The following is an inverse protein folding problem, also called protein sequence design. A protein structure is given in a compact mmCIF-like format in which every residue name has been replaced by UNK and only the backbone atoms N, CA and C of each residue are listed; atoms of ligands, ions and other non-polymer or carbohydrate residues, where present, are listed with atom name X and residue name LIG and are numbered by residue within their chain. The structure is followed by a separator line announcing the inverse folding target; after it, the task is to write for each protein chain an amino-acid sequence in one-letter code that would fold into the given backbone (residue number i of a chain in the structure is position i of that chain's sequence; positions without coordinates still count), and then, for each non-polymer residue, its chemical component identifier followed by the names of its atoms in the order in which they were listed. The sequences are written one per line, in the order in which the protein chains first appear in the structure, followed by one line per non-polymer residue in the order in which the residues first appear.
data_IF_959810307992
#
_entry.id   IF_959810307992
#
_cell.length_a   1.000
_cell.length_b   1.000
_cell.length_c   1.000
_cell.angle_alpha   90.00
_cell.angle_beta   90.00
_cell.angle_gamma   90.00
#
_symmetry.space_group_name_H-M   'P 1'
#
loop_
_entity.id
_entity.type
_entity.pdbx_description
1 polymer ?
#
# COMPACT_ATOMS: atom_id res chain seq x y z
N UNK A 1 -49.22 -9.01 -25.12
CA UNK A 1 -47.81 -8.43 -25.37
C UNK A 1 -46.83 -9.31 -24.43
N UNK A 2 -45.90 -10.15 -25.25
CA UNK A 2 -44.90 -10.73 -25.28
C UNK A 2 -43.62 -10.09 -24.97
N UNK A 3 -42.56 -9.93 -24.05
CA UNK A 3 -41.39 -9.66 -23.95
C UNK A 3 -40.59 -9.99 -24.87
N UNK A 4 -39.78 -9.33 -25.41
CA UNK A 4 -38.75 -9.73 -26.92
C UNK A 4 -38.11 -10.32 -26.12
N UNK A 5 -37.34 -11.73 -26.06
CA UNK A 5 -36.54 -12.34 -25.67
C UNK A 5 -34.94 -11.65 -25.27
N UNK A 6 -34.95 -11.34 -24.32
CA UNK A 6 -33.64 -11.05 -23.96
C UNK A 6 -32.41 -11.67 -24.62
N UNK A 7 -31.53 -10.98 -24.92
CA UNK A 7 -30.29 -11.43 -25.52
C UNK A 7 -29.75 -11.96 -25.03
N UNK A 8 -28.99 -13.49 -25.53
CA UNK A 8 -28.57 -14.17 -24.41
C UNK A 8 -27.22 -13.29 -24.05
N UNK A 9 -26.76 -13.45 -22.87
CA UNK A 9 -25.73 -12.99 -22.11
C UNK A 9 -24.26 -13.73 -23.04
N UNK A 10 -23.79 -12.49 -23.25
CA UNK A 10 -22.58 -12.92 -24.10
C UNK A 10 -21.03 -13.61 -23.31
N UNK A 11 -21.38 -14.15 -22.13
CA UNK A 11 -20.67 -14.69 -21.27
C UNK A 11 -21.69 -16.15 -21.04
N UNK A 12 -20.72 -17.27 -20.51
CA UNK A 12 -21.49 -18.13 -19.46
C UNK A 12 -21.54 -17.43 -18.39
N UNK A 13 -22.73 -18.19 -17.86
CA UNK A 13 -23.33 -17.56 -15.93
C UNK A 13 -22.23 -17.51 -14.97
N UNK A 14 -21.18 -18.52 -15.08
CA UNK A 14 -20.20 -18.28 -14.40
C UNK A 14 -19.47 -17.39 -14.04
N UNK A 15 -19.02 -16.55 -15.27
CA UNK A 15 -18.10 -15.63 -15.60
C UNK A 15 -18.47 -14.03 -15.28
N UNK A 16 -18.91 -13.70 -14.58
CA UNK A 16 -19.22 -12.17 -14.04
C UNK A 16 -18.33 -10.95 -14.43
N UNK A 17 -18.52 -10.22 -15.62
CA UNK A 17 -18.06 -9.16 -16.32
C UNK A 17 -17.72 -8.16 -15.22
N UNK A 18 -18.80 -7.96 -14.27
CA UNK A 18 -18.48 -7.34 -13.17
C UNK A 18 -17.11 -7.23 -12.15
N UNK A 19 -17.71 -8.69 -11.52
CA UNK A 19 -16.88 -8.89 -11.08
C UNK A 19 -15.32 -9.57 -11.18
N UNK A 20 -15.08 -9.50 -12.94
CA UNK A 20 -13.77 -10.05 -12.73
C UNK A 20 -12.90 -8.45 -13.66
N UNK A 21 -13.82 -7.10 -13.67
CA UNK A 21 -13.29 -6.11 -13.99
C UNK A 21 -13.00 -5.43 -12.68
N UNK A 22 -13.58 -5.67 -12.06
CA UNK A 22 -13.34 -5.33 -10.28
C UNK A 22 -12.61 -5.62 -9.71
N UNK A 23 -11.63 -7.34 -9.74
CA UNK A 23 -10.42 -7.91 -9.41
C UNK A 23 -9.27 -6.85 -10.19
N UNK A 24 -9.64 -6.78 -11.40
CA UNK A 24 -8.01 -6.37 -12.01
C UNK A 24 -7.93 -5.14 -11.77
N UNK A 25 -9.46 -4.28 -11.40
CA UNK A 25 -8.68 -2.79 -10.75
C UNK A 25 -8.13 -3.26 -9.86
N UNK A 26 -8.82 -3.97 -9.26
CA UNK A 26 -8.58 -4.44 -7.20
C UNK A 26 -6.87 -4.38 -7.08
N UNK A 27 -6.38 -5.56 -8.04
CA UNK A 27 -5.19 -5.73 -8.46
C UNK A 27 -4.07 -4.59 -8.94
N UNK A 28 -5.15 -3.96 -9.76
CA UNK A 28 -4.23 -3.21 -10.53
C UNK A 28 -3.46 -1.78 -9.00
N UNK A 29 -4.55 -1.33 -8.52
CA UNK A 29 -4.33 -0.69 -7.29
C UNK A 29 -3.40 -0.88 -6.47
N UNK A 30 -3.73 -2.13 -6.18
CA UNK A 30 -2.41 -2.60 -5.16
C UNK A 30 -1.04 -2.78 -5.80
N UNK A 31 -0.94 -3.02 -7.22
CA UNK A 31 -0.03 -2.84 -7.92
C UNK A 31 0.84 -1.48 -8.09
N UNK A 32 -0.17 -0.34 -7.87
CA UNK A 32 0.40 0.77 -7.66
C UNK A 32 0.83 1.50 -6.73
N UNK A 33 0.02 0.33 -5.58
CA UNK A 33 0.35 1.13 -4.01
C UNK A 33 2.08 0.38 -3.86
N UNK A 34 2.70 -0.50 -4.65
CA UNK A 34 3.96 -0.99 -4.51
C UNK A 34 4.67 -0.35 -6.01
N UNK A 35 4.26 -0.44 -6.72
CA UNK A 35 4.63 0.12 -8.14
C UNK A 35 4.29 1.06 -8.37
N UNK A 36 4.53 2.47 -8.44
CA UNK A 36 5.44 3.30 -8.06
C UNK A 36 5.25 3.76 -6.42
N UNK A 37 3.99 3.33 -5.39
CA UNK A 37 4.10 4.14 -4.72
C UNK A 37 4.72 4.14 -3.23
N UNK A 38 5.31 2.31 -3.00
CA UNK A 38 6.30 1.92 -2.07
C UNK A 38 7.87 2.65 -2.50
N UNK A 39 8.04 3.03 -3.79
CA UNK A 39 9.21 3.26 -4.17
C UNK A 39 9.31 4.17 -3.88
N UNK A 40 8.94 5.87 -4.72
CA UNK A 40 8.63 7.30 -4.31
C UNK A 40 8.78 7.40 -2.54
N UNK A 41 7.76 6.64 -1.78
CA UNK A 41 7.68 6.55 -0.43
C UNK A 41 9.19 6.76 0.16
N UNK A 42 10.01 5.02 0.08
CA UNK A 42 11.18 4.86 0.37
C UNK A 42 12.59 5.51 0.09
N UNK A 43 12.19 6.51 -1.17
CA UNK A 43 12.76 6.82 -2.08
C UNK A 43 12.74 8.51 -1.37
N UNK A 44 12.34 9.14 -0.97
CA UNK A 44 11.77 9.74 -0.41
C UNK A 44 12.23 10.10 0.99
N UNK A 45 11.95 9.57 2.12
CA UNK A 45 12.26 9.01 3.54
C UNK A 45 13.86 9.78 3.60
N UNK A 46 14.47 8.47 2.91
CA UNK A 46 16.27 8.54 3.02
C UNK A 46 16.43 9.57 2.50
N UNK A 47 17.82 9.60 2.78
CA UNK A 47 18.45 11.03 2.39
C UNK A 47 18.60 10.66 0.86
N UNK A 48 18.93 11.87 0.38
CA UNK A 48 19.30 11.80 -0.95
C UNK A 48 20.35 11.12 -1.91
N UNK A 49 21.21 11.41 -1.14
CA UNK A 49 22.48 10.23 -1.57
C UNK A 49 22.31 8.61 -1.68
N UNK A 50 21.07 8.42 -0.87
CA UNK A 50 20.61 6.86 -0.76
C UNK A 50 19.73 6.96 -1.62
N UNK A 51 19.22 7.55 -1.77
CA UNK A 51 17.61 7.77 -2.17
C UNK A 51 17.25 6.53 -3.83
N UNK A 52 17.94 6.76 -4.57
CA UNK A 52 18.35 5.78 -5.58
C UNK A 52 18.12 4.20 -5.01
N UNK A 53 19.35 4.28 -4.46
CA UNK A 53 19.63 2.47 -3.61
C UNK A 53 18.37 2.24 -3.20
N UNK A 54 17.64 2.67 -1.79
CA UNK A 54 16.51 2.47 -1.57
C UNK A 54 15.51 2.05 -2.55
N UNK A 55 15.44 2.72 -3.48
CA UNK A 55 14.32 2.64 -4.46
C UNK A 55 14.40 1.42 -5.33
N UNK A 56 15.55 1.63 -5.89
CA UNK A 56 16.16 -0.02 -6.77
C UNK A 56 15.45 -1.23 -5.42
N UNK A 57 15.84 -1.09 -4.17
CA UNK A 57 14.92 -2.41 -3.20
C UNK A 57 13.86 -2.18 -2.86
N UNK A 58 12.98 -1.04 -3.01
CA UNK A 58 12.01 -1.80 -3.47
C UNK A 58 11.76 -2.19 -4.34
N UNK A 59 11.95 -1.54 -5.66
CA UNK A 59 11.79 -2.57 -7.03
C UNK A 59 12.52 -3.65 -7.28
N UNK A 60 13.51 -4.14 -6.66
CA UNK A 60 13.63 -5.72 -6.66
C UNK A 60 13.11 -6.56 -6.03
N UNK A 61 12.85 -5.89 -4.88
CA UNK A 61 11.86 -7.21 -3.80
C UNK A 61 10.15 -7.35 -4.69
N UNK A 62 9.91 -6.49 -4.89
CA UNK A 62 8.77 -6.44 -5.75
C UNK A 62 8.80 -7.44 -6.93
N UNK A 63 9.85 -7.17 -7.73
CA UNK A 63 10.17 -8.17 -8.75
C UNK A 63 10.27 -9.83 -8.45
N UNK A 64 10.86 -10.11 -7.46
CA UNK A 64 11.24 -11.05 -6.45
C UNK A 64 9.91 -11.56 -6.22
N UNK A 65 9.26 -10.84 -5.04
CA UNK A 65 7.97 -11.60 -4.79
C UNK A 65 6.76 -11.90 -5.80
N UNK A 66 6.89 -10.99 -7.17
CA UNK A 66 6.43 -11.76 -8.30
C UNK A 66 6.53 -13.11 -8.34
N UNK A 67 8.24 -13.06 -8.82
CA UNK A 67 8.51 -14.28 -9.19
C UNK A 67 8.78 -15.67 -7.53
N UNK A 68 8.83 -15.27 -6.97
CA UNK A 68 8.65 -16.12 -5.91
C UNK A 68 6.87 -16.69 -5.80
N UNK A 69 6.89 -15.88 -5.63
CA UNK A 69 4.78 -15.77 -5.74
C UNK A 69 4.37 -16.62 -7.20
N UNK A 70 4.60 -16.63 -8.29
CA UNK A 70 4.33 -17.47 -9.58
C UNK A 70 5.08 -18.72 -9.08
N UNK A 71 6.06 -19.00 -8.91
CA UNK A 71 6.60 -19.98 -8.55
C UNK A 71 6.50 -21.36 -7.46
N UNK A 72 6.23 -20.40 -6.53
CA UNK A 72 6.30 -21.13 -5.18
C UNK A 72 4.61 -20.73 -4.62
N UNK A 73 4.94 -19.65 -4.15
CA UNK A 73 3.57 -18.80 -3.60
C UNK A 73 2.15 -19.44 -3.93
N UNK A 74 2.26 -19.57 -5.17
CA UNK A 74 0.60 -20.16 -5.81
C UNK A 74 0.57 -21.14 -5.34
N UNK A 75 1.30 -22.40 -5.60
CA UNK A 75 1.41 -23.47 -5.45
C UNK A 75 1.41 -23.85 -4.22
N UNK A 76 1.64 -23.36 -2.93
CA UNK A 76 1.68 -23.54 -1.66
C UNK A 76 0.27 -22.52 -1.07
N UNK A 77 -0.25 -21.84 -2.04
CA UNK A 77 -1.24 -20.60 -1.14
C UNK A 77 -2.99 -21.39 -1.04
N UNK A 78 -2.89 -22.28 -2.20
CA UNK A 78 -3.63 -23.40 -2.23
C UNK A 78 -3.82 -24.73 -1.67
N UNK A 79 -2.84 -24.93 -1.13
CA UNK A 79 -2.54 -26.48 -0.62
C UNK A 79 -2.34 -25.90 0.87
N UNK A 80 -3.12 -26.80 1.65
CA UNK A 80 -4.27 -26.28 3.06
C UNK A 80 -2.51 -26.39 4.33
N UNK A 81 -1.35 -26.73 3.94
CA UNK A 81 -0.12 -27.11 4.74
C UNK A 81 1.20 -26.58 4.24
N UNK A 82 1.40 -24.95 5.25
CA UNK A 82 2.57 -24.79 4.91
C UNK A 82 3.67 -25.52 5.81
N UNK A 83 4.69 -26.03 5.25
CA UNK A 83 5.11 -26.83 6.22
C UNK A 83 5.96 -25.60 7.52
N UNK A 84 5.62 -25.98 8.96
CA UNK A 84 5.58 -25.88 9.97
C UNK A 84 6.66 -24.43 10.55
N UNK A 85 7.89 -24.40 9.89
CA UNK A 85 9.28 -23.34 9.40
C UNK A 85 8.69 -22.43 9.05
N UNK A 86 7.72 -22.04 8.35
CA UNK A 86 7.28 -20.73 7.85
C UNK A 86 6.57 -19.94 8.97
N UNK A 87 6.09 -20.35 10.05
CA UNK A 87 5.47 -19.74 11.36
C UNK A 87 6.48 -19.07 12.16
N UNK A 88 7.74 -19.61 11.97
CA UNK A 88 8.59 -18.94 13.14
C UNK A 88 9.19 -17.68 12.93
N UNK A 89 8.21 -16.29 12.93
CA UNK A 89 9.17 -14.92 12.20
C UNK A 89 9.63 -14.20 13.91
N UNK A 90 10.65 -14.88 14.01
CA UNK A 90 11.89 -14.19 15.09
C UNK A 90 11.88 -12.85 14.06
N UNK A 91 10.99 -12.23 15.10
CA UNK A 91 10.98 -10.40 15.44
C UNK A 91 12.12 -10.18 16.32
N UNK A 92 13.20 -10.90 16.02
CA UNK A 92 14.45 -10.44 16.83
C UNK A 92 15.32 -9.44 15.93
N UNK A 93 15.91 -8.41 16.67
CA UNK A 93 16.63 -7.39 15.87
C UNK A 93 17.94 -8.57 15.11
N UNK A 94 18.07 -9.10 14.24
CA UNK A 94 19.26 -9.27 13.80
C UNK A 94 20.72 -8.85 14.27
N UNK A 95 21.47 -8.46 15.31
CA UNK A 95 22.87 -7.95 15.40
C UNK A 95 23.54 -8.10 14.45
N UNK A 96 23.40 -8.42 13.07
CA UNK A 96 24.52 -8.52 12.50
C UNK A 96 24.33 -7.32 11.24
N UNK A 97 22.97 -6.57 11.89
CA UNK A 97 23.25 -5.36 10.75
C UNK A 97 22.87 -4.28 11.85
N UNK A 98 24.09 -4.13 12.42
CA UNK A 98 24.53 -2.73 13.33
C UNK A 98 23.40 -1.27 13.53
N UNK A 99 22.76 -0.70 14.10
CA UNK A 99 22.56 0.25 14.13
C UNK A 99 22.91 1.49 13.48
N UNK A 100 22.25 2.79 12.38
CA UNK A 100 22.58 3.71 11.55
C UNK A 100 23.25 4.72 12.67
N UNK A 101 24.30 5.24 12.26
CA UNK A 101 25.78 6.33 12.88
C UNK A 101 24.21 7.23 13.72
N UNK A 102 25.10 7.74 14.66
CA UNK A 102 24.15 8.32 16.07
C UNK A 102 23.88 9.72 15.46
N UNK A 103 24.55 10.54 14.31
CA UNK A 103 24.42 11.64 13.66
C UNK A 103 23.29 11.55 12.49
N UNK A 104 22.75 10.66 11.86
CA UNK A 104 21.86 10.00 11.04
C UNK A 104 20.55 9.65 12.19
N UNK A 105 20.78 8.94 13.12
CA UNK A 105 19.48 8.68 13.50
C UNK A 105 18.60 10.24 14.45
N UNK A 106 20.08 11.40 14.84
CA UNK A 106 19.22 12.35 15.63
C UNK A 106 19.05 13.30 14.35
N UNK A 107 18.92 13.10 13.44
CA UNK A 107 18.61 14.11 12.07
C UNK A 107 18.55 13.59 10.53
N UNK A 108 17.02 13.35 10.67
CA UNK A 108 16.86 11.93 9.78
C UNK A 108 15.14 12.92 8.57
N UNK A 109 15.60 14.17 8.27
CA UNK A 109 14.67 15.09 7.27
C UNK A 109 14.92 14.16 6.12
N UNK A 110 13.17 14.01 5.93
CA UNK A 110 13.04 13.34 4.11
C UNK A 110 13.79 14.82 3.15
N UNK A 111 14.27 13.88 2.47
CA UNK A 111 15.04 14.54 1.10
C UNK A 111 14.27 15.13 0.43
N UNK A 112 12.51 14.75 0.03
CA UNK A 112 11.84 15.67 -0.58
C UNK A 112 10.38 14.89 -0.22
N UNK A 113 9.61 16.20 0.83
CA UNK A 113 8.52 16.28 1.34
C UNK A 113 7.52 16.17 0.34
N UNK A 114 7.10 16.42 -0.47
CA UNK A 114 6.47 16.34 -1.89
C UNK A 114 5.98 15.17 -2.35
N UNK A 115 7.33 14.52 -2.47
CA UNK A 115 7.44 12.97 -2.89
C UNK A 115 6.81 12.03 -1.92
N UNK A 116 6.74 12.28 -0.64
CA UNK A 116 6.23 11.25 0.60
C UNK A 116 4.96 11.63 0.52
N UNK A 117 4.36 12.52 0.33
CA UNK A 117 3.35 13.23 0.54
C UNK A 117 2.51 11.87 -0.86
N UNK A 118 3.27 12.69 -1.77
CA UNK A 118 2.32 11.83 -2.91
C UNK A 118 2.49 10.01 -2.82
N UNK A 119 3.73 9.78 -2.20
CA UNK A 119 4.29 8.01 -2.41
C UNK A 119 3.04 7.63 -1.08
N UNK A 120 2.57 8.44 -0.41
CA UNK A 120 1.84 8.15 0.57
C UNK A 120 -0.15 8.22 0.65
N UNK A 121 -0.09 9.26 -0.88
CA UNK A 121 -1.76 8.53 -1.83
C UNK A 121 -1.86 7.60 -2.03
N UNK A 122 -0.13 7.61 -3.14
CA UNK A 122 -0.66 5.84 -4.02
C UNK A 122 -0.61 5.08 -2.89
N UNK A 123 -0.29 4.79 -1.95
CA UNK A 123 -0.48 4.06 -0.82
C UNK A 123 -1.65 3.79 -0.18
N UNK A 124 -2.45 4.68 -0.18
CA UNK A 124 -3.67 5.10 0.77
C UNK A 124 -4.67 4.62 -0.25
N UNK A 125 -4.31 4.92 -1.73
CA UNK A 125 -5.35 4.64 -3.04
C UNK A 125 -5.42 3.22 -3.35
N UNK A 126 -4.29 2.32 -3.54
CA UNK A 126 -3.65 1.13 -3.58
C UNK A 126 -4.28 -0.05 -2.21
N UNK A 127 -4.42 0.71 -1.01
CA UNK A 127 -5.30 0.27 0.15
C UNK A 127 -6.58 0.23 -0.22
N UNK A 128 -7.39 1.20 -0.85
CA UNK A 128 -8.75 0.80 -1.00
C UNK A 128 -8.73 -0.45 -2.09
N UNK A 129 -7.87 -0.87 -3.08
CA UNK A 129 -7.82 -1.66 -3.77
C UNK A 129 -7.90 -3.16 -3.10
N UNK A 130 -6.79 -3.06 -2.14
CA UNK A 130 -6.45 -3.75 -1.17
C UNK A 130 -8.14 -5.19 -0.50
N UNK A 131 -8.64 -3.53 -0.18
CA UNK A 131 -9.70 -3.98 1.07
C UNK A 131 -10.87 -4.38 0.70
N UNK A 132 -11.03 -3.19 -0.91
CA UNK A 132 -12.32 -3.10 -1.66
C UNK A 132 -12.06 -4.69 -2.16
N UNK A 133 -11.49 -5.40 -2.60
CA UNK A 133 -10.96 -6.57 -3.80
C UNK A 133 -11.13 -7.91 -2.99
N UNK A 134 -10.66 -7.82 -1.54
CA UNK A 134 -10.87 -8.68 -0.70
C UNK A 134 -12.25 -9.47 -0.82
N UNK A 135 -13.67 -9.16 -1.23
CA UNK A 135 -14.66 -9.76 -1.16
C UNK A 135 -14.98 -11.13 -2.28
N UNK A 136 -13.57 -10.81 -3.60
CA UNK A 136 -13.33 -11.19 -4.71
C UNK A 136 -14.79 -11.01 -5.77
N UNK A 137 -15.60 -10.17 -5.17
CA UNK A 137 -17.14 -9.42 -6.14
C UNK A 137 -17.11 -8.06 -6.10
N UNK A 138 -17.66 -7.64 -7.32
CA UNK A 138 -18.62 -6.47 -7.25
C UNK A 138 -19.68 -6.00 -6.40
N UNK A 139 -19.69 -6.06 -4.98
CA UNK A 139 -20.88 -5.84 -4.05
C UNK A 139 -20.81 -5.11 -3.22
N UNK A 140 -22.14 -5.01 -2.56
CA UNK A 140 -22.20 -4.56 -0.97
C UNK A 140 -21.08 -4.28 -0.38
N UNK A 141 -20.42 -5.73 -0.03
CA UNK A 141 -19.50 -6.06 0.97
C UNK A 141 -17.94 -5.30 0.42
N UNK A 142 -17.52 -5.19 -0.86
CA UNK A 142 -16.95 -4.37 -1.64
C UNK A 142 -17.00 -2.56 -1.07
N UNK A 143 -18.32 -2.30 -1.49
CA UNK A 143 -18.77 -0.74 -1.23
C UNK A 143 -18.49 -0.66 0.47
N UNK A 144 -18.75 -1.67 1.06
CA UNK A 144 -18.60 -0.77 2.63
C UNK A 144 -17.24 -1.05 3.25
N UNK A 145 -15.98 -2.40 2.83
CA UNK A 145 -14.75 -1.98 2.68
C UNK A 145 -13.92 -0.88 2.15
N UNK A 146 -14.54 -0.24 1.60
CA UNK A 146 -14.14 0.79 0.89
C UNK A 146 -14.50 2.16 1.52
N UNK A 147 -15.54 2.46 1.94
CA UNK A 147 -16.01 3.45 2.87
C UNK A 147 -15.25 3.62 4.18
N UNK A 148 -15.26 2.28 4.90
CA UNK A 148 -14.70 1.80 6.25
C UNK A 148 -12.79 2.44 6.03
N UNK A 149 -12.33 1.93 5.20
CA UNK A 149 -10.96 2.58 4.88
C UNK A 149 -11.23 3.54 4.71
N UNK A 150 -11.53 4.22 4.21
CA UNK A 150 -11.20 6.17 4.12
C UNK A 150 -12.28 6.65 5.61
N UNK A 151 -13.02 6.25 6.36
CA UNK A 151 -13.36 6.74 7.45
C UNK A 151 -12.41 7.03 8.02
N UNK A 152 -11.32 5.26 8.03
CA UNK A 152 -10.98 4.79 9.43
C UNK A 152 -9.43 5.93 9.03
N UNK A 153 -8.78 6.07 7.83
CA UNK A 153 -7.60 6.97 7.63
C UNK A 153 -7.91 8.36 7.67
N UNK A 154 -9.04 8.92 7.38
CA UNK A 154 -9.33 10.21 7.76
C UNK A 154 -9.78 10.24 9.01
N UNK A 155 -9.80 9.48 10.23
CA UNK A 155 -10.20 9.77 10.98
C UNK A 155 -8.67 9.59 12.06
N UNK A 156 -7.99 8.61 11.86
CA UNK A 156 -6.51 8.79 12.04
C UNK A 156 -5.74 9.95 11.74
N UNK A 157 -5.79 10.75 10.76
CA UNK A 157 -4.86 11.77 10.18
C UNK A 157 -5.78 12.74 11.17
N UNK A 158 -7.01 13.28 11.59
CA UNK A 158 -7.66 13.87 12.80
C UNK A 158 -7.28 13.39 13.65
N UNK A 159 -6.91 12.76 14.31
CA UNK A 159 -6.47 12.12 15.63
C UNK A 159 -5.25 12.57 15.53
N UNK A 160 -4.36 12.38 14.65
CA UNK A 160 -2.67 12.68 14.91
C UNK A 160 -2.35 14.03 14.30
N UNK A 161 -3.53 14.68 13.71
CA UNK A 161 -3.26 16.12 13.62
C UNK A 161 -3.67 16.88 14.80
N UNK A 162 -4.67 16.75 15.55
CA UNK A 162 -5.47 17.21 16.64
C UNK A 162 -3.91 16.51 17.97
N UNK A 163 -4.01 15.71 18.08
CA UNK A 163 -2.62 15.19 19.26
C UNK A 163 -1.57 15.95 18.78
N UNK A 164 -0.99 16.30 17.49
CA UNK A 164 -0.01 16.85 17.22
C UNK A 164 -0.14 18.68 17.43
N UNK A 165 -1.40 19.13 17.41
CA UNK A 165 -1.19 20.59 17.88
C UNK A 165 -1.84 20.70 19.58
N UNK A 166 -2.44 19.77 20.06
CA UNK A 166 -2.67 19.41 21.47
C UNK A 166 -1.44 19.60 22.15
N UNK A 167 -0.54 18.77 21.29
CA UNK A 167 0.86 18.73 22.70
C UNK A 167 2.01 19.76 22.25
N UNK A 168 2.00 19.89 21.07
CA UNK A 168 3.85 20.68 20.11
C UNK A 168 2.74 22.24 20.57
N UNK A 169 1.75 22.56 20.94
CA UNK A 169 1.43 24.16 20.84
C UNK A 169 1.40 24.77 19.29
N UNK A 170 2.30 24.21 18.81
CA UNK A 170 2.52 24.87 17.32
C UNK A 170 2.24 23.82 16.44
N UNK A 171 1.46 24.31 15.05
CA UNK A 171 1.01 23.06 13.73
C UNK A 171 2.30 23.08 13.49
N UNK A 172 2.96 21.60 13.07
CA UNK A 172 4.32 21.56 13.03
C UNK A 172 3.89 21.61 10.59
N UNK A 173 2.53 22.48 10.69
CA UNK A 173 2.52 22.83 9.24
C UNK A 173 3.40 23.65 8.80
N UNK A 174 4.44 24.24 9.49
CA UNK A 174 5.44 25.38 9.65
C UNK A 174 6.69 24.28 8.67
N UNK A 175 6.69 23.33 8.90
CA UNK A 175 7.88 22.36 8.09
C UNK A 175 7.06 22.11 6.91
N UNK A 176 6.22 22.52 6.19
CA UNK A 176 5.43 22.35 5.07
C UNK A 176 5.56 23.71 4.23
N UNK A 177 5.89 24.84 5.25
CA UNK A 177 5.54 26.07 4.88
C UNK A 177 7.08 26.81 4.71
N UNK A 178 7.95 26.57 5.71
CA UNK A 178 8.98 27.17 5.91
C UNK A 178 10.19 26.55 4.85
N UNK A 179 10.32 25.49 3.71
CA UNK A 179 10.87 25.84 2.51
C UNK A 179 10.41 26.68 1.64
N UNK A 180 9.38 27.12 1.55
CA UNK A 180 8.60 28.80 0.75
C UNK A 180 8.73 30.09 1.60
N UNK A 181 9.48 30.07 2.87
CA UNK A 181 9.72 31.26 3.32
C UNK A 181 10.77 31.92 3.02
N UNK A 182 11.82 31.37 1.99
CA UNK A 182 12.79 32.27 1.67
C UNK A 182 12.83 32.76 -0.07
#
# INVERSE_FOLDING_TARGET
MTTPPSSPSSSPDWLNKGDNAWQLVAATLVGLQSMPGLVILYGSIVKKKWAINSAFMAIYAFAASLIVWVLIGYCIGLRRQAPAFLGQGRTGARPEVGPRLKSDRERFPPNNILLMIAGAGLLWMGWSGFNGGAPYAANIISSVAILNTNVSASASLLVWTCLDVLYFREAKVSVIVEPFRE
#
